data_IF_969591334505
#
_entry.id   IF_969591334505
#
_cell.length_a   1.000
_cell.length_b   1.000
_cell.length_c   1.000
_cell.angle_alpha   90.00
_cell.angle_beta   90.00
_cell.angle_gamma   90.00
#
_symmetry.space_group_name_H-M   'P 1'
#
loop_
_entity.id
_entity.type
_entity.pdbx_description
1 polymer ?
#
# COMPACT_ATOMS: atom_id res chain seq x y z
N UNK A 1 -19.77 5.16 -10.58
CA UNK A 1 -18.50 5.47 -10.11
C UNK A 1 -18.97 6.70 -8.78
N UNK A 2 -18.47 6.38 -7.71
CA UNK A 2 -18.37 7.06 -6.63
C UNK A 2 -17.67 8.61 -7.02
N UNK A 3 -18.39 9.62 -6.76
CA UNK A 3 -17.50 10.98 -6.56
C UNK A 3 -16.99 11.03 -5.68
N UNK A 4 -16.18 10.35 -4.86
CA UNK A 4 -15.17 10.20 -3.78
C UNK A 4 -14.05 9.36 -4.29
N UNK A 5 -13.05 9.86 -3.53
CA UNK A 5 -11.68 9.27 -3.77
C UNK A 5 -10.86 8.71 -2.21
N UNK A 6 -10.66 7.73 -1.85
CA UNK A 6 -10.42 7.43 -0.88
C UNK A 6 -8.60 7.45 -0.89
N UNK A 7 -8.31 7.97 0.44
CA UNK A 7 -6.93 8.13 -0.07
C UNK A 7 -6.54 7.29 1.34
N UNK A 8 -5.43 6.33 0.57
CA UNK A 8 -4.41 5.65 2.07
C UNK A 8 -2.77 6.11 1.80
N UNK A 9 -2.66 6.12 3.21
CA UNK A 9 -1.43 6.39 3.28
C UNK A 9 -0.19 5.46 4.01
N UNK A 10 0.99 5.01 2.91
CA UNK A 10 1.64 4.15 3.48
C UNK A 10 2.94 4.82 4.25
N UNK A 11 3.21 4.71 5.47
CA UNK A 11 3.57 5.06 6.53
C UNK A 11 4.99 5.23 6.38
N UNK A 12 5.91 4.25 6.03
CA UNK A 12 7.25 3.88 6.61
C UNK A 12 8.01 3.04 5.74
N UNK A 13 7.33 2.05 5.15
CA UNK A 13 7.93 0.79 4.07
C UNK A 13 8.94 -0.07 4.85
N UNK A 14 9.85 -1.11 4.48
CA UNK A 14 10.87 -1.08 5.21
C UNK A 14 11.96 -0.90 4.57
N UNK A 15 12.24 -0.41 3.07
CA UNK A 15 13.42 -0.44 2.56
C UNK A 15 14.60 0.91 2.36
N UNK A 16 13.47 1.65 3.31
CA UNK A 16 14.66 2.99 3.40
C UNK A 16 15.10 2.80 4.83
N UNK A 17 16.36 3.25 5.36
CA UNK A 17 17.27 3.45 6.38
C UNK A 17 16.38 4.43 7.06
N UNK A 18 15.87 4.39 7.90
CA UNK A 18 15.71 5.87 9.15
C UNK A 18 16.65 6.81 9.39
N UNK A 19 18.14 6.83 9.58
CA UNK A 19 18.74 7.47 9.33
C UNK A 19 19.37 8.25 8.14
N UNK A 20 18.91 7.57 6.71
CA UNK A 20 18.98 8.53 5.64
C UNK A 20 17.56 9.67 5.45
N UNK A 21 16.24 9.20 5.73
CA UNK A 21 15.14 9.37 5.87
C UNK A 21 14.07 9.93 7.04
N UNK A 22 13.58 10.16 7.06
CA UNK A 22 12.54 10.98 8.30
C UNK A 22 11.30 9.71 8.35
N UNK A 23 11.89 8.43 8.29
CA UNK A 23 10.72 7.42 8.39
C UNK A 23 10.27 6.74 9.65
N UNK A 24 8.84 6.80 10.42
CA UNK A 24 8.60 6.72 11.39
C UNK A 24 8.90 5.18 11.72
N UNK A 25 9.44 4.53 13.08
CA UNK A 25 9.60 3.33 13.66
C UNK A 25 9.03 3.29 14.67
N UNK A 26 8.88 4.21 15.55
CA UNK A 26 8.60 3.66 16.92
C UNK A 26 6.73 3.69 16.95
N UNK A 27 6.14 2.99 17.77
CA UNK A 27 4.78 2.90 18.11
C UNK A 27 4.42 4.78 17.88
N UNK A 28 5.09 5.43 18.73
CA UNK A 28 4.79 7.25 18.96
C UNK A 28 4.90 7.74 17.96
N UNK A 29 5.88 7.50 17.18
CA UNK A 29 6.39 8.25 15.51
C UNK A 29 5.22 7.66 14.88
N UNK A 30 4.44 6.42 14.57
CA UNK A 30 3.56 5.94 13.47
C UNK A 30 2.58 6.33 13.91
N UNK A 31 2.28 6.57 15.30
CA UNK A 31 0.29 7.32 15.63
C UNK A 31 0.75 8.61 15.58
N UNK A 32 2.12 9.39 15.26
CA UNK A 32 2.10 10.82 15.08
C UNK A 32 2.19 11.07 13.69
N UNK A 33 2.68 10.44 12.85
CA UNK A 33 2.58 10.40 11.33
C UNK A 33 1.21 9.96 10.58
N UNK A 34 0.56 8.83 11.17
CA UNK A 34 -0.47 8.51 10.94
C UNK A 34 -1.76 9.72 11.24
N UNK A 35 -1.48 10.35 12.31
CA UNK A 35 -2.38 11.47 12.61
C UNK A 35 -1.97 12.53 11.51
N UNK A 36 -1.12 12.92 10.83
CA UNK A 36 -0.53 14.27 10.46
C UNK A 36 -1.26 13.30 9.00
N UNK A 37 -1.07 12.16 8.43
CA UNK A 37 -2.12 11.99 7.01
C UNK A 37 -3.37 11.69 7.27
N UNK A 38 -3.83 11.01 8.51
CA UNK A 38 -5.54 11.80 8.77
C UNK A 38 -5.74 12.64 8.52
N UNK A 39 -5.54 13.74 9.14
CA UNK A 39 -5.59 15.12 9.29
C UNK A 39 -5.87 15.99 7.77
N UNK A 40 -4.55 15.04 6.98
CA UNK A 40 -4.65 15.63 5.72
C UNK A 40 -5.98 14.90 4.66
N UNK A 41 -6.52 13.86 4.81
CA UNK A 41 -7.47 13.74 4.64
C UNK A 41 -7.24 11.76 4.11
N UNK A 42 -6.21 11.03 4.81
CA UNK A 42 -6.12 10.12 4.74
C UNK A 42 -7.33 8.95 5.29
N UNK A 43 -8.07 7.84 4.82
CA UNK A 43 -8.99 7.11 5.45
C UNK A 43 -8.23 5.35 5.77
N UNK A 44 -6.90 4.98 5.24
CA UNK A 44 -6.09 4.16 5.28
C UNK A 44 -4.54 4.27 5.30
N UNK A 45 -4.65 3.48 6.62
CA UNK A 45 -3.40 3.62 7.13
C UNK A 45 -2.45 2.36 6.72
N UNK A 46 -1.64 2.07 5.55
CA UNK A 46 -0.48 1.01 5.52
C UNK A 46 0.49 0.91 6.24
N UNK A 47 0.48 0.32 6.98
CA UNK A 47 1.77 -0.03 7.72
C UNK A 47 2.84 -1.49 7.68
N UNK A 48 4.24 -0.70 7.56
CA UNK A 48 5.49 -2.03 7.99
C UNK A 48 5.47 -1.81 9.48
N UNK A 49 5.83 -3.26 10.16
CA UNK A 49 6.57 -2.98 11.55
C UNK A 49 7.96 -3.09 11.36
N UNK A 50 8.90 -2.62 11.98
CA UNK A 50 10.47 -2.32 12.37
C UNK A 50 10.81 -2.76 13.59
N UNK A 51 12.06 -3.00 13.51
CA UNK A 51 12.42 -3.71 14.68
C UNK A 51 13.09 -2.12 15.71
N UNK A 52 12.65 -2.72 17.17
CA UNK A 52 12.49 -1.21 17.74
C UNK A 52 13.77 -1.09 18.72
N UNK A 53 14.90 -2.34 18.72
CA UNK A 53 16.30 -1.73 19.03
C UNK A 53 17.16 -1.07 18.43
N UNK A 54 18.04 -0.56 19.37
CA UNK A 54 18.48 0.69 18.97
C UNK A 54 19.11 0.52 17.49
N UNK A 55 19.05 1.15 16.49
CA UNK A 55 20.25 1.40 15.02
C UNK A 55 19.82 0.51 14.54
N UNK A 56 18.49 -0.96 14.96
CA UNK A 56 17.69 -2.25 13.75
C UNK A 56 16.38 -1.39 12.98
N UNK A 57 16.31 -0.22 13.57
CA UNK A 57 14.89 0.73 12.82
C UNK A 57 14.59 0.21 11.47
N UNK A 58 16.10 -0.12 10.62
CA UNK A 58 15.98 -0.27 9.58
C UNK A 58 15.38 -1.38 8.60
N UNK A 59 15.19 -3.17 9.85
CA UNK A 59 15.05 -3.89 9.51
C UNK A 59 13.19 -4.49 10.00
N UNK A 60 12.66 -5.29 9.06
CA UNK A 60 11.33 -5.77 9.34
C UNK A 60 11.08 -6.33 10.67
N UNK A 61 10.25 -6.29 10.96
CA UNK A 61 9.78 -7.19 12.60
C UNK A 61 8.70 -7.41 12.46
N UNK A 62 8.47 -8.95 12.81
CA UNK A 62 7.35 -10.04 12.61
C UNK A 62 6.86 -10.34 13.96
N UNK A 63 7.17 -9.38 14.90
CA UNK A 63 6.48 -9.63 16.28
C UNK A 63 5.17 -8.98 16.92
N UNK A 64 3.80 -9.97 16.48
CA UNK A 64 2.92 -9.90 16.87
C UNK A 64 2.47 -8.61 17.68
N UNK A 65 3.27 -8.95 18.90
CA UNK A 65 2.68 -8.08 20.35
C UNK A 65 3.42 -6.47 19.59
N UNK A 66 4.61 -6.44 18.81
CA UNK A 66 4.78 -5.10 18.49
C UNK A 66 3.68 -4.25 17.23
N UNK A 67 3.18 -5.66 16.46
CA UNK A 67 2.17 -5.34 15.40
C UNK A 67 0.67 -4.82 16.00
N UNK A 68 0.43 -5.46 17.23
CA UNK A 68 -0.75 -5.10 17.90
C UNK A 68 -0.29 -3.74 18.54
N UNK A 69 0.55 -3.61 19.06
CA UNK A 69 0.67 -2.14 19.93
C UNK A 69 1.12 -0.77 18.93
N UNK A 70 2.02 -1.36 17.64
CA UNK A 70 1.72 -0.34 16.80
C UNK A 70 0.10 0.22 16.17
N UNK A 71 -0.53 -0.83 16.09
CA UNK A 71 -1.75 -0.56 15.19
C UNK A 71 -2.58 -0.01 16.09
N UNK A 72 -2.82 -0.18 17.31
CA UNK A 72 -3.42 0.64 18.29
C UNK A 72 -3.41 2.04 18.47
N UNK A 73 -1.81 1.77 18.76
CA UNK A 73 -1.54 3.63 18.69
C UNK A 73 -2.29 4.55 17.41
N UNK A 74 -2.24 3.69 16.77
CA UNK A 74 -2.61 4.76 15.07
C UNK A 74 -4.07 4.62 15.49
N UNK A 75 -4.75 3.99 15.87
CA UNK A 75 -6.02 3.58 16.29
C UNK A 75 -6.49 4.58 17.26
N UNK A 76 -5.77 4.99 18.22
CA UNK A 76 -6.26 5.76 19.03
C UNK A 76 -5.67 7.31 18.78
N UNK A 77 -5.09 7.88 18.29
CA UNK A 77 -4.46 8.87 17.21
C UNK A 77 -5.37 8.78 16.05
N UNK A 78 -6.05 8.57 15.43
CA UNK A 78 -6.85 8.61 14.53
C UNK A 78 -8.36 7.73 14.28
N UNK A 79 -9.21 8.33 15.17
CA UNK A 79 -10.68 7.77 15.80
C UNK A 79 -11.00 6.99 13.70
N UNK A 80 -11.37 5.78 14.12
CA UNK A 80 -11.69 5.47 13.14
C UNK A 80 -11.23 5.29 12.06
N UNK A 81 -9.77 5.41 11.99
CA UNK A 81 -9.54 5.04 10.36
C UNK A 81 -9.58 3.19 10.43
N UNK A 82 -9.10 2.95 8.85
CA UNK A 82 -9.16 1.59 8.35
C UNK A 82 -7.22 1.36 8.66
N UNK A 83 -6.75 0.01 9.07
CA UNK A 83 -5.56 -0.10 9.26
C UNK A 83 -5.48 -1.15 7.71
N UNK A 84 -4.09 -1.48 7.01
CA UNK A 84 -3.71 -1.89 6.10
C UNK A 84 -2.51 -2.39 6.54
N UNK A 85 -2.37 -3.77 6.81
CA UNK A 85 -0.93 -4.48 6.94
C UNK A 85 -0.36 -5.13 6.24
N UNK A 86 1.11 -4.55 5.91
CA UNK A 86 1.69 -5.27 4.71
C UNK A 86 2.40 -6.64 5.21
N UNK A 87 2.38 -7.44 4.22
CA UNK A 87 2.44 -8.68 3.93
C UNK A 87 3.61 -9.31 3.41
N UNK A 88 4.43 -8.30 2.96
CA UNK A 88 5.78 -8.28 2.19
C UNK A 88 6.41 -8.83 2.70
N UNK A 89 7.10 -9.82 2.09
CA UNK A 89 8.43 -10.91 2.28
C UNK A 89 8.93 -11.10 1.12
N UNK A 90 10.14 -11.50 1.61
CA UNK A 90 11.52 -12.52 0.54
C UNK A 90 11.52 -13.36 1.07
N UNK A 91 11.33 -14.36 0.12
CA UNK A 91 11.75 -16.19 0.52
C UNK A 91 9.82 -17.10 1.23
N UNK A 92 10.26 -18.29 0.99
CA UNK A 92 9.46 -18.52 1.45
C UNK A 92 8.79 -18.90 2.94
N UNK A 93 9.26 -18.17 3.96
CA UNK A 93 8.85 -18.17 5.51
C UNK A 93 8.08 -17.01 5.31
N UNK A 94 6.89 -17.22 5.80
CA UNK A 94 5.29 -16.72 5.98
C UNK A 94 5.15 -16.39 7.44
N UNK A 95 5.67 -17.33 8.26
CA UNK A 95 5.14 -17.73 9.84
C UNK A 95 4.80 -16.39 10.24
N UNK A 96 5.94 -15.55 10.42
CA UNK A 96 6.13 -14.13 10.76
C UNK A 96 4.53 -12.91 10.56
N UNK A 97 4.20 -12.94 9.17
CA UNK A 97 3.62 -12.10 8.42
C UNK A 97 1.92 -12.59 9.06
N UNK A 98 1.79 -13.83 8.58
CA UNK A 98 0.38 -15.13 8.99
C UNK A 98 0.51 -14.62 11.04
N UNK A 99 1.30 -14.47 11.71
CA UNK A 99 1.14 -14.36 12.72
C UNK A 99 0.73 -12.98 12.83
N UNK A 100 1.29 -12.05 12.88
CA UNK A 100 0.71 -10.62 12.96
C UNK A 100 -0.82 -10.46 12.35
N UNK A 101 -1.04 -10.66 11.12
CA UNK A 101 -2.40 -11.09 10.37
C UNK A 101 -3.38 -11.36 11.45
N UNK A 102 -2.93 -12.40 12.42
CA UNK A 102 -3.93 -13.41 13.30
C UNK A 102 -3.95 -12.41 14.37
N UNK A 103 -2.91 -11.93 14.79
CA UNK A 103 -2.59 -11.10 16.37
C UNK A 103 -3.72 -9.62 15.53
N UNK A 104 -3.74 -8.99 15.25
CA UNK A 104 -4.05 -7.98 15.14
C UNK A 104 -4.96 -7.43 14.03
N UNK A 105 -5.91 -8.73 12.82
CA UNK A 105 -6.89 -8.65 12.65
C UNK A 105 -7.45 -7.22 12.06
N UNK A 106 -6.36 -6.81 10.78
CA UNK A 106 -6.95 -5.47 10.29
C UNK A 106 -7.82 -5.57 9.33
N UNK A 107 -8.53 -4.63 8.99
CA UNK A 107 -9.93 -4.82 8.37
C UNK A 107 -9.12 -4.82 6.63
N UNK A 108 -7.74 -4.23 6.07
CA UNK A 108 -7.23 -4.81 5.27
C UNK A 108 -5.79 -5.16 5.15
N UNK A 109 -5.56 -6.15 4.44
CA UNK A 109 -3.90 -6.49 4.32
C UNK A 109 -3.49 -6.25 3.12
N UNK A 110 -2.29 -6.29 2.96
CA UNK A 110 -1.88 -5.97 1.25
C UNK A 110 -1.48 -7.50 0.52
N UNK A 111 -1.82 -7.65 -0.37
CA UNK A 111 -1.59 -9.06 -1.11
C UNK A 111 -0.74 -9.19 -2.30
N UNK A 112 0.61 -9.43 -2.19
CA UNK A 112 1.21 -9.15 -3.32
C UNK A 112 0.72 -10.44 -4.37
N UNK A 113 0.20 -10.59 -5.35
CA UNK A 113 -0.58 -11.13 -6.15
C UNK A 113 -0.09 -12.05 -7.48
N UNK A 114 1.68 -11.74 -7.64
CA UNK A 114 2.41 -12.68 -8.05
C UNK A 114 3.99 -12.20 -7.94
N UNK A 115 4.69 -12.83 -8.37
CA UNK A 115 5.74 -12.84 -8.56
C UNK A 115 6.77 -11.67 -9.96
N UNK A 116 7.86 -11.28 -9.48
CA UNK A 116 8.55 -10.51 -10.43
C UNK A 116 9.93 -10.76 -10.28
N UNK A 117 10.65 -10.68 -11.25
CA UNK A 117 11.94 -10.17 -11.19
C UNK A 117 12.12 -8.75 -10.33
N UNK A 118 13.05 -8.81 -9.47
CA UNK A 118 13.32 -7.24 -8.34
C UNK A 118 14.23 -6.62 -8.92
N UNK A 119 14.58 -6.22 -9.67
CA UNK A 119 15.66 -5.59 -10.11
C UNK A 119 15.80 -3.90 -10.08
N UNK A 120 17.01 -3.27 -9.91
CA UNK A 120 17.60 -2.01 -10.10
C UNK A 120 18.74 -1.84 -10.57
N UNK A 121 19.33 -1.04 -11.30
CA UNK A 121 20.10 -0.60 -11.91
C UNK A 121 20.98 0.66 -11.28
N UNK A 122 22.17 0.36 -11.31
CA UNK A 122 22.94 2.30 -10.51
C UNK A 122 23.14 2.80 -12.13
N UNK A 123 23.51 4.19 -12.15
CA UNK A 123 23.84 5.00 -12.94
C UNK A 123 24.68 4.69 -13.57
N UNK A 124 25.82 3.98 -13.25
CA UNK A 124 26.93 3.90 -13.85
C UNK A 124 27.20 2.00 -14.24
N UNK A 125 25.74 1.68 -14.20
CA UNK A 125 25.19 0.51 -15.00
C UNK A 125 25.25 -1.16 -13.69
N UNK A 126 26.05 -0.80 -13.10
CA UNK A 126 25.83 -1.71 -11.95
C UNK A 126 24.75 -2.04 -11.22
N UNK A 127 24.53 -3.43 -10.92
CA UNK A 127 22.72 -3.53 -10.03
C UNK A 127 23.02 -2.80 -8.71
N UNK A 128 21.98 -2.20 -8.04
CA UNK A 128 21.78 -1.73 -7.11
C UNK A 128 21.87 -2.40 -6.00
N UNK A 129 21.75 -3.89 -5.92
CA UNK A 129 21.35 -5.16 -5.65
C UNK A 129 21.75 -6.20 -5.82
N UNK A 130 21.94 -7.77 -5.41
CA UNK A 130 22.11 -8.83 -6.01
C UNK A 130 20.51 -9.02 -6.68
N UNK A 131 20.55 -9.04 -7.66
CA UNK A 131 19.20 -9.14 -8.75
C UNK A 131 18.47 -10.70 -7.83
N UNK A 132 17.23 -10.43 -7.66
CA UNK A 132 16.48 -11.87 -6.58
C UNK A 132 14.83 -11.63 -7.44
N UNK A 133 14.08 -12.73 -7.21
CA UNK A 133 12.63 -12.95 -7.32
C UNK A 133 11.91 -12.10 -6.13
N UNK A 134 11.32 -11.42 -6.34
CA UNK A 134 10.20 -11.24 -5.01
C UNK A 134 9.12 -12.29 -5.62
N UNK A 135 9.36 -13.27 -4.50
CA UNK A 135 8.78 -14.43 -4.90
C UNK A 135 7.11 -14.48 -3.89
N UNK A 136 6.24 -14.39 -5.00
CA UNK A 136 4.91 -14.59 -4.55
C UNK A 136 4.08 -15.64 -5.36
N UNK A 137 4.54 -17.26 -5.29
CA UNK A 137 3.27 -18.07 -6.14
C UNK A 137 2.46 -18.01 -5.76
N UNK A 138 1.33 -18.80 -6.45
CA UNK A 138 0.26 -19.11 -6.06
C UNK A 138 -0.29 -19.47 -4.83
N UNK A 139 0.84 -20.62 -4.06
CA UNK A 139 0.58 -21.35 -3.12
C UNK A 139 0.59 -20.54 -1.98
N UNK A 140 1.38 -19.27 -2.07
CA UNK A 140 1.79 -18.37 -1.32
C UNK A 140 0.75 -17.68 -0.92
N UNK A 141 0.21 -17.19 -2.24
CA UNK A 141 -0.82 -15.97 -2.35
C UNK A 141 -1.87 -16.57 -1.52
N UNK A 142 -2.06 -17.92 -1.70
CA UNK A 142 -3.53 -18.64 -1.31
C UNK A 142 -2.94 -18.90 0.39
N UNK A 143 -1.96 -19.11 0.90
CA UNK A 143 -1.70 -19.05 2.30
C UNK A 143 -2.28 -17.56 3.08
N UNK A 144 -1.53 -16.71 2.56
CA UNK A 144 -2.17 -15.11 2.95
C UNK A 144 -3.68 -15.21 2.73
N UNK A 145 -4.24 -15.39 1.36
CA UNK A 145 -6.12 -15.51 1.23
C UNK A 145 -6.59 -16.49 2.49
N UNK A 146 -6.30 -17.39 2.94
CA UNK A 146 -6.71 -18.41 3.60
C UNK A 146 -6.71 -17.51 5.39
N UNK A 147 -5.28 -17.09 5.39
CA UNK A 147 -5.60 -16.66 6.85
C UNK A 147 -6.16 -15.12 6.96
N UNK A 148 -6.18 -14.38 5.90
CA UNK A 148 -7.16 -13.32 5.55
C UNK A 148 -8.79 -13.48 5.82
N UNK A 149 -9.32 -14.49 4.91
CA UNK A 149 -10.53 -15.27 5.65
C UNK A 149 -10.68 -15.62 6.69
N UNK A 150 -9.83 -16.21 7.84
CA UNK A 150 -9.97 -16.53 8.92
C UNK A 150 -10.11 -15.71 9.99
N UNK A 151 -9.29 -14.29 9.75
CA UNK A 151 -8.96 -13.15 10.25
C UNK A 151 -10.30 -12.04 9.83
N UNK A 152 -11.23 -12.09 8.86
CA UNK A 152 -11.85 -11.81 8.31
C UNK A 152 -11.51 -9.70 7.60
N UNK A 153 -10.09 -9.92 7.59
CA UNK A 153 -9.11 -9.39 6.64
C UNK A 153 -9.66 -9.36 5.22
N UNK A 154 -9.58 -8.60 4.35
CA UNK A 154 -9.82 -7.97 3.43
C UNK A 154 -8.47 -7.82 2.26
N UNK A 155 -8.37 -8.90 1.83
CA UNK A 155 -6.73 -9.18 0.76
C UNK A 155 -7.09 -7.28 -0.28
N UNK A 156 -5.94 -6.78 -0.55
CA UNK A 156 -5.54 -5.56 -1.34
C UNK A 156 -4.67 -5.94 -2.37
N UNK A 157 -5.21 -6.36 -3.05
CA UNK A 157 -4.09 -7.24 -4.18
C UNK A 157 -3.65 -6.10 -5.02
N UNK A 158 -1.74 -6.61 -4.72
CA UNK A 158 -0.58 -5.21 -5.04
C UNK A 158 -0.50 -6.29 -6.51
N UNK A 159 -0.43 -5.03 -7.41
CA UNK A 159 0.22 -5.52 -8.83
C UNK A 159 1.01 -4.81 -9.52
N UNK A 160 2.35 -5.68 -9.59
CA UNK A 160 3.27 -4.96 -10.19
C UNK A 160 3.60 -4.80 -11.64
N UNK A 161 3.09 -5.96 -12.84
CA UNK A 161 3.14 -5.57 -13.90
C UNK A 161 1.23 -6.32 -13.93
N UNK A 162 0.89 -5.94 -15.33
CA UNK A 162 0.34 -6.44 -16.46
C UNK A 162 -0.39 -8.47 -16.39
N UNK A 163 0.50 -9.06 -16.08
CA UNK A 163 0.32 -9.99 -15.72
C UNK A 163 -0.06 -10.59 -14.54
N UNK A 164 0.31 -9.73 -13.36
CA UNK A 164 -0.24 -10.27 -12.09
C UNK A 164 -1.56 -9.14 -11.97
N UNK A 165 -2.27 -8.82 -12.11
CA UNK A 165 -3.29 -7.89 -12.28
C UNK A 165 -4.74 -8.91 -13.31
N UNK A 166 -3.72 -9.19 -14.23
CA UNK A 166 -5.07 -10.78 -15.02
C UNK A 166 -5.51 -11.64 -13.73
N UNK A 167 -3.65 -12.31 -13.02
CA UNK A 167 -3.93 -13.15 -12.04
C UNK A 167 -4.92 -13.10 -10.82
N UNK A 168 -5.04 -11.97 -10.72
CA UNK A 168 -6.31 -11.88 -9.30
C UNK A 168 -7.77 -11.77 -10.12
N UNK A 169 -8.32 -11.56 -11.34
CA UNK A 169 -9.48 -12.36 -12.00
C UNK A 169 -9.23 -13.39 -12.42
N UNK A 170 -7.66 -14.37 -12.11
CA UNK A 170 -7.84 -15.89 -12.41
C UNK A 170 -8.16 -16.61 -10.49
N UNK A 171 -7.37 -15.88 -9.58
CA UNK A 171 -7.95 -15.93 -8.29
C UNK A 171 -9.46 -16.32 -8.00
N UNK A 172 -10.39 -15.06 -8.37
CA UNK A 172 -11.30 -15.02 -8.25
C UNK A 172 -12.39 -16.16 -9.20
N UNK A 173 -12.17 -16.27 -10.49
CA UNK A 173 -13.01 -17.44 -10.98
C UNK A 173 -12.53 -18.58 -10.79
N UNK A 174 -11.36 -18.84 -10.35
CA UNK A 174 -10.55 -20.10 -9.32
C UNK A 174 -11.69 -20.62 -8.36
N UNK A 175 -12.46 -19.76 -7.46
CA UNK A 175 -12.81 -19.74 -6.34
C UNK A 175 -11.82 -19.54 -5.35
N UNK A 176 -10.84 -19.14 -5.49
CA UNK A 176 -9.83 -18.88 -4.59
C UNK A 176 -9.83 -17.32 -3.81
N UNK A 177 -10.41 -16.55 -4.36
CA UNK A 177 -11.02 -15.67 -3.61
C UNK A 177 -12.54 -15.02 -4.26
N UNK A 178 -13.18 -15.33 -2.69
CA UNK A 178 -14.57 -15.01 -3.13
C UNK A 178 -15.41 -13.36 -3.18
N UNK A 179 -14.40 -12.87 -2.48
CA UNK A 179 -14.85 -11.55 -2.48
C UNK A 179 -14.84 -10.68 -3.45
N UNK A 180 -14.74 -9.14 -3.35
CA UNK A 180 -14.56 -8.10 -4.79
C UNK A 180 -13.68 -7.83 -4.37
N UNK A 181 -12.46 -8.26 -5.60
CA UNK A 181 -11.17 -8.06 -5.70
C UNK A 181 -10.78 -6.33 -5.31
N UNK A 182 -9.73 -5.68 -4.59
CA UNK A 182 -9.44 -4.53 -4.34
C UNK A 182 -8.12 -4.20 -5.05
N UNK A 183 -7.97 -3.93 -6.31
CA UNK A 183 -6.29 -3.38 -7.00
C UNK A 183 -5.81 -2.58 -6.83
N UNK A 184 -4.40 -3.22 -6.05
CA UNK A 184 -3.37 -2.05 -5.96
C UNK A 184 -2.80 -2.09 -7.38
N UNK A 185 -2.54 -1.00 -8.05
CA UNK A 185 -2.02 -1.15 -9.25
C UNK A 185 -0.50 -0.05 -8.53
N UNK A 186 0.82 -1.17 -8.37
CA UNK A 186 2.20 -0.56 -7.59
C UNK A 186 3.21 -0.16 -8.46
N UNK A 187 3.56 1.05 -9.11
CA UNK A 187 4.07 1.05 -10.84
C UNK A 187 5.19 1.95 -9.94
N UNK A 188 6.31 2.34 -10.61
CA UNK A 188 7.40 2.81 -10.42
C UNK A 188 8.37 2.14 -9.97
N UNK A 189 8.21 1.12 -9.82
CA UNK A 189 9.80 0.01 -9.30
C UNK A 189 9.84 -0.31 -10.61
N UNK A 190 11.12 -0.38 -10.63
CA UNK A 190 12.07 -0.18 -12.45
C UNK A 190 11.97 -1.64 -12.75
N UNK A 191 11.64 -2.69 -11.96
CA UNK A 191 11.50 -3.88 -12.84
C UNK A 191 9.75 -4.61 -12.92
N UNK A 192 9.20 -3.33 -12.56
CA UNK A 192 7.28 -3.64 -12.90
C UNK A 192 7.20 -2.62 -13.99
N UNK A 193 5.10 -2.46 -13.89
CA UNK A 193 5.29 -1.51 -14.12
C UNK A 193 5.62 0.51 -14.04
N UNK A 194 6.22 0.96 -15.42
CA UNK A 194 6.61 1.83 -15.39
C UNK A 194 5.47 3.29 -14.71
N UNK A 195 6.04 4.16 -13.47
CA UNK A 195 4.93 4.61 -13.55
C UNK A 195 4.38 6.37 -14.74
N UNK A 196 3.50 5.66 -15.87
CA UNK A 196 3.23 6.03 -16.94
C UNK A 196 1.40 6.13 -16.38
N UNK A 197 1.13 6.83 -17.23
CA UNK A 197 -0.40 7.50 -16.93
C UNK A 197 -1.27 7.06 -18.04
N UNK A 198 -0.30 6.62 -19.09
CA UNK A 198 -0.99 5.94 -20.47
C UNK A 198 -1.74 4.61 -19.92
N UNK A 199 -0.51 3.35 -19.32
CA UNK A 199 -1.34 2.68 -18.41
C UNK A 199 -2.29 2.01 -17.79
N UNK A 200 -3.10 3.31 -17.36
CA UNK A 200 -4.47 3.03 -16.50
C UNK A 200 -5.66 2.52 -17.27
N UNK A 201 -5.73 3.47 -18.20
CA UNK A 201 -6.95 2.88 -19.38
C UNK A 201 -6.84 1.69 -19.49
N UNK A 202 -5.61 0.61 -20.02
CA UNK A 202 -5.51 -0.47 -20.38
C UNK A 202 -5.66 -1.27 -18.61
N UNK A 203 -4.86 -1.14 -17.27
CA UNK A 203 -4.91 -1.96 -16.19
C UNK A 203 -6.60 -1.71 -16.33
N UNK A 204 -7.06 -0.57 -15.82
CA UNK A 204 -8.58 -0.34 -15.89
C UNK A 204 -9.26 -1.77 -16.50
N UNK A 205 -9.53 -1.55 -17.70
CA UNK A 205 -10.27 -2.75 -18.69
C UNK A 205 -9.81 -4.03 -18.40
N UNK A 206 -8.44 -4.62 -17.66
CA UNK A 206 -8.62 -6.08 -17.05
C UNK A 206 -8.68 -6.30 -15.64
N UNK A 207 -9.45 -5.48 -14.97
CA UNK A 207 -9.70 -5.44 -13.57
C UNK A 207 -11.24 -6.27 -13.71
N UNK A 208 -11.88 -6.65 -12.52
CA UNK A 208 -13.21 -7.41 -12.84
C UNK A 208 -14.23 -6.39 -12.55
N UNK A 209 -15.28 -6.43 -13.19
CA UNK A 209 -16.18 -5.43 -14.05
C UNK A 209 -16.75 -4.57 -12.69
N UNK A 210 -16.76 -3.50 -12.04
CA UNK A 210 -16.81 -2.87 -10.71
C UNK A 210 -15.99 -3.03 -9.70
N UNK A 211 -14.71 -3.73 -9.55
CA UNK A 211 -13.90 -3.77 -8.51
C UNK A 211 -13.17 -2.47 -8.40
N UNK A 212 -13.00 -2.05 -7.34
CA UNK A 212 -12.15 -0.79 -6.84
C UNK A 212 -10.37 -1.01 -6.89
N UNK A 213 -10.39 0.04 -7.43
CA UNK A 213 -8.92 0.19 -8.10
C UNK A 213 -8.26 1.59 -7.44
N UNK A 214 -6.97 1.36 -7.28
CA UNK A 214 -6.02 2.36 -6.61
C UNK A 214 -4.99 2.24 -7.34
N UNK A 215 -3.89 3.74 -7.54
CA UNK A 215 -2.43 3.56 -7.34
C UNK A 215 -1.54 4.00 -6.20
N UNK A 216 -0.47 2.83 -6.69
CA UNK A 216 0.84 3.05 -5.66
C UNK A 216 1.82 3.63 -6.61
N UNK A 217 2.30 4.71 -6.68
CA UNK A 217 3.51 5.28 -7.31
C UNK A 217 4.74 5.19 -6.93
N UNK A 218 5.71 4.65 -6.92
CA UNK A 218 7.32 4.61 -5.88
C UNK A 218 8.38 5.09 -7.45
N UNK A 219 8.74 6.71 -6.75
CA UNK A 219 10.07 7.28 -7.48
C UNK A 219 10.14 8.67 -6.70
N UNK A 220 10.21 9.89 -7.48
CA UNK A 220 10.38 11.12 -7.09
C UNK A 220 9.37 11.70 -7.99
N UNK A 221 9.80 13.02 -8.28
CA UNK A 221 8.52 14.17 -8.71
C UNK A 221 7.95 13.48 -9.47
N UNK A 222 8.67 12.48 -10.90
CA UNK A 222 8.00 12.30 -11.71
C UNK A 222 6.23 11.11 -11.64
N UNK A 223 6.36 10.91 -10.73
CA UNK A 223 5.07 9.93 -10.30
C UNK A 223 3.71 10.79 -9.90
N UNK A 224 4.31 12.19 -9.57
CA UNK A 224 2.78 12.97 -10.06
C UNK A 224 1.86 12.96 -10.70
N UNK A 225 2.00 12.98 -12.19
CA UNK A 225 0.90 12.97 -13.08
C UNK A 225 0.41 11.69 -13.38
N UNK A 226 0.85 10.03 -12.78
CA UNK A 226 0.24 9.10 -12.70
C UNK A 226 -1.25 9.46 -11.42
N UNK A 227 -0.84 9.75 -10.27
CA UNK A 227 -1.68 10.34 -8.96
C UNK A 227 -3.08 11.29 -9.77
N UNK A 228 -2.56 12.08 -10.30
CA UNK A 228 -3.36 13.02 -11.11
C UNK A 228 -4.52 12.32 -12.02
N UNK A 229 -3.99 11.86 -12.66
CA UNK A 229 -4.61 10.71 -14.00
C UNK A 229 -5.38 9.85 -13.20
N UNK A 230 -4.73 8.53 -11.79
CA UNK A 230 -5.96 8.17 -11.52
C UNK A 230 -6.81 8.23 -11.05
N UNK A 231 -7.26 9.78 -10.13
CA UNK A 231 -8.01 10.56 -9.77
C UNK A 231 -8.98 11.19 -10.59
N UNK A 232 -8.82 11.42 -11.95
CA UNK A 232 -9.72 11.89 -13.13
C UNK A 232 -10.41 10.31 -13.75
N UNK A 233 -9.58 9.31 -13.92
CA UNK A 233 -9.83 8.08 -14.37
C UNK A 233 -11.16 7.17 -12.85
N UNK A 234 -11.22 7.47 -12.27
CA UNK A 234 -12.44 7.38 -11.35
C UNK A 234 -11.32 6.11 -10.08
N UNK A 235 -10.08 6.13 -10.00
CA UNK A 235 -9.25 5.51 -9.14
C UNK A 235 -9.02 5.99 -7.59
N UNK A 236 -8.89 5.08 -6.79
CA UNK A 236 -8.14 5.79 -5.58
C UNK A 236 -7.24 5.84 -5.37
N UNK A 237 -6.40 6.15 -4.64
CA UNK A 237 -4.94 6.92 -4.19
C UNK A 237 -4.21 6.68 -3.35
N UNK A 238 -2.77 6.28 -3.30
CA UNK A 238 -2.17 5.91 -2.21
C UNK A 238 -0.59 7.05 -1.88
N UNK A 239 -0.20 7.26 -1.14
CA UNK A 239 1.22 8.03 -0.95
C UNK A 239 1.61 7.66 0.52
N UNK A 240 3.03 8.32 0.34
CA UNK A 240 3.90 8.13 1.84
C UNK A 240 4.83 8.16 1.65
N UNK A 241 5.77 8.16 3.01
CA UNK A 241 7.22 8.23 3.37
C UNK A 241 7.80 6.94 2.75
N UNK A 242 7.17 5.52 2.67
CA UNK A 242 7.29 4.65 2.18
C UNK A 242 7.53 4.46 0.53
N UNK A 243 7.07 5.71 -0.36
CA UNK A 243 6.21 5.17 -1.82
C UNK A 243 7.32 6.64 -2.62
N UNK A 244 7.51 7.68 -1.44
CA UNK A 244 8.23 9.08 -1.99
C UNK A 244 8.64 9.94 -1.27
N UNK A 245 9.75 10.55 -1.05
CA UNK A 245 10.22 11.64 -0.23
C UNK A 245 10.21 13.16 -1.02
N UNK A 246 9.41 13.29 -2.44
CA UNK A 246 9.26 14.71 -2.76
C UNK A 246 7.62 14.99 -3.63
N UNK A 247 7.78 16.27 -3.66
CA UNK A 247 6.51 16.93 -3.96
C UNK A 247 6.92 17.07 -5.32
N UNK A 248 5.65 17.32 -6.28
CA UNK A 248 6.05 17.63 -7.59
C UNK A 248 7.26 18.63 -8.31
N UNK A 249 6.88 19.57 -7.33
CA UNK A 249 8.32 20.72 -7.29
C UNK A 249 9.58 20.01 -7.30
N UNK A 250 9.84 18.83 -6.75
CA UNK A 250 11.28 18.43 -6.37
C UNK A 250 11.67 18.41 -5.16
N UNK A 251 10.82 19.23 -4.43
CA UNK A 251 11.34 19.61 -2.91
C UNK A 251 10.99 18.21 -2.23
N UNK A 252 12.04 18.32 -1.01
CA UNK A 252 11.82 16.46 0.04
C UNK A 252 10.93 17.17 0.92
N UNK A 253 10.07 16.57 1.22
CA UNK A 253 9.23 16.58 2.45
C UNK A 253 9.71 15.32 3.83
N UNK A 254 9.32 15.46 4.86
CA UNK A 254 9.96 15.20 5.93
C UNK A 254 8.53 14.19 6.69
N UNK A 255 7.39 14.42 5.79
CA UNK A 255 5.89 14.23 6.94
C UNK A 255 5.15 14.21 5.92
N UNK A 256 4.30 12.28 6.24
CA UNK A 256 3.69 11.85 5.53
C UNK A 256 2.00 12.66 5.06
N UNK A 257 1.73 13.65 6.14
CA UNK A 257 1.00 14.17 5.71
C UNK A 257 0.72 15.77 5.02
N UNK A 258 2.18 16.15 4.58
CA UNK A 258 1.90 16.91 3.71
C UNK A 258 1.86 16.02 2.09
N UNK A 259 2.36 14.99 2.15
CA UNK A 259 2.16 13.83 0.59
C UNK A 259 0.71 13.80 0.57
N UNK A 260 0.22 13.34 1.39
CA UNK A 260 -1.96 13.33 1.49
C UNK A 260 -2.14 14.47 1.05
N UNK A 261 -1.93 15.95 1.39
CA UNK A 261 -2.10 17.00 0.97
C UNK A 261 -2.42 17.59 -0.56
N UNK A 262 -1.08 16.74 -0.87
CA UNK A 262 -0.57 16.72 -3.09
C UNK A 262 -1.94 15.77 -3.19
N UNK A 263 -2.28 14.71 -2.97
CA UNK A 263 -3.53 13.78 -3.24
C UNK A 263 -4.39 13.81 -3.06
N UNK A 264 -5.11 14.58 -1.96
CA UNK A 264 -6.10 15.55 -1.46
C UNK A 264 -6.53 16.75 -2.45
N UNK A 265 -5.50 17.94 -3.18
CA UNK A 265 -5.57 18.63 -3.80
C UNK A 265 -6.02 17.80 -4.92
N UNK A 266 -4.99 16.72 -5.70
CA UNK A 266 -5.32 16.18 -6.59
C UNK A 266 -7.22 15.89 -7.37
N UNK A 267 -7.28 14.68 -6.01
CA UNK A 267 -8.46 14.69 -5.60
C UNK A 267 -9.71 15.51 -6.42
N UNK A 268 -9.12 16.68 -5.52
CA UNK A 268 -10.03 17.87 -5.45
C UNK A 268 -10.01 18.99 -7.14
N UNK A 269 -9.03 18.65 -7.93
CA UNK A 269 -9.31 19.51 -9.05
C UNK A 269 -9.41 18.19 -10.19
N UNK A 270 -9.84 17.22 -9.89
CA UNK A 270 -10.71 16.37 -10.55
C UNK A 270 -12.23 16.45 -9.82
N UNK A 271 -12.79 17.20 -9.58
CA UNK A 271 -14.20 17.30 -9.53
C UNK A 271 -14.26 16.12 -8.02
N UNK A 272 -13.76 15.78 -7.70
CA UNK A 272 -13.88 14.48 -6.61
C UNK A 272 -13.96 14.96 -5.12
N UNK A 273 -14.52 14.52 -4.00
CA UNK A 273 -14.80 14.58 -2.88
C UNK A 273 -13.79 13.42 -2.24
N UNK A 274 -13.01 13.59 -0.73
CA UNK A 274 -12.28 12.59 -0.38
C UNK A 274 -13.28 12.74 0.52
N UNK A 275 -13.20 10.72 0.31
CA UNK A 275 -13.98 9.45 1.75
C UNK A 275 -13.69 10.03 3.04
N UNK A 276 -14.33 10.36 3.71
CA UNK A 276 -14.21 9.92 5.18
C UNK A 276 -13.93 8.30 5.40
N UNK A 277 -13.59 7.86 6.77
CA UNK A 277 -13.27 6.13 7.13
C UNK A 277 -14.49 5.46 6.85
N UNK A 278 -15.49 5.99 7.09
CA UNK A 278 -16.88 5.30 7.10
C UNK A 278 -17.24 5.12 5.88
N UNK A 279 -16.97 6.52 4.92
CA UNK A 279 -17.38 6.10 3.48
C UNK A 279 -16.76 5.56 2.58
N UNK A 280 -15.29 5.61 2.95
CA UNK A 280 -14.07 4.44 2.93
C UNK A 280 -14.62 2.84 3.02
N UNK A 281 -15.22 2.64 4.54
CA UNK A 281 -15.84 1.09 4.49
C UNK A 281 -17.02 0.80 3.83
N UNK A 282 -17.79 1.45 3.04
CA UNK A 282 -19.00 1.12 2.00
C UNK A 282 -18.30 1.21 0.76
N UNK A 283 -17.54 1.68 0.75
CA UNK A 283 -17.12 2.07 -1.05
C UNK A 283 -16.33 0.71 -1.04
N UNK A 284 -15.70 0.08 -0.10
CA UNK A 284 -14.43 -0.70 -0.24
C UNK A 284 -15.74 -2.26 0.43
N UNK A 285 -16.49 -1.96 1.20
CA UNK A 285 -17.21 -3.17 1.39
C UNK A 285 -16.68 -4.00 2.46
N UNK A 286 -15.77 -2.85 3.27
CA UNK A 286 -15.25 -3.84 4.75
C UNK A 286 -16.45 -3.85 5.80
N UNK A 287 -16.61 -4.76 6.59
CA UNK A 287 -17.18 -4.72 7.77
C UNK A 287 -17.66 -3.53 8.70
N UNK A 288 -18.33 -3.08 9.49
CA UNK A 288 -18.33 -2.31 10.02
C UNK A 288 -18.32 -0.50 9.15
N UNK A 289 -19.58 -0.67 8.09
CA UNK A 289 -19.56 0.42 7.63
C UNK A 289 -21.19 1.14 8.00
#
# INVERSE_FOLDING_TARGET
MSDKVVIACALTGVLTDPKQHPVPVTPEEMAREAKAAFDAGAAVMHVHFRQQAPGKGHLPSWEPELAVTIMQAIRDACPGVILNESTGTIGSNISGPLACLRAVKPEIAACNAGSLNYLKVRSDGSWAWPPHVFDNPVDKVKAYLDVMAETGTQPEFECFDVGIVRCVGMYAKNGMYKGRPKYNFVMGVESGMPADPDLLPILKKLTLAGAPWQVTAIGRAEIWPLHRRAAELGGHLRTGLEDTFYLPDGSKVGSNGALVQMLARYAREAGRAIASPRETRELMGLAGA
#
